data_IF_296044473457
#
_entry.id   IF_296044473457
#
_cell.length_a   1.000
_cell.length_b   1.000
_cell.length_c   1.000
_cell.angle_alpha   90.00
_cell.angle_beta   90.00
_cell.angle_gamma   90.00
#
_symmetry.space_group_name_H-M   'P 1'
#
loop_
_entity.id
_entity.type
_entity.pdbx_description
1 polymer ?
#
# COMPACT_ATOMS: atom_id res chain seq x y z
N UNK A 1 -24.16 12.49 -58.88
CA UNK A 1 -24.58 10.72 -58.31
C UNK A 1 -23.23 10.18 -57.95
N UNK A 2 -22.04 9.98 -58.35
CA UNK A 2 -20.49 9.70 -58.00
C UNK A 2 -20.09 10.80 -56.87
N UNK A 3 -20.12 12.18 -56.78
CA UNK A 3 -19.78 12.42 -55.57
C UNK A 3 -20.38 12.27 -54.64
N UNK A 4 -21.81 12.43 -54.55
CA UNK A 4 -22.62 11.65 -52.99
C UNK A 4 -22.25 9.81 -52.78
N UNK A 5 -21.93 9.36 -53.57
CA UNK A 5 -21.27 7.43 -53.08
C UNK A 5 -19.91 8.24 -52.68
N UNK A 6 -19.07 8.68 -52.49
CA UNK A 6 -17.53 9.21 -52.19
C UNK A 6 -17.93 9.81 -50.81
N UNK A 7 -19.01 10.51 -50.79
CA UNK A 7 -19.50 10.87 -49.33
C UNK A 7 -19.64 10.18 -48.23
N UNK A 8 -20.74 9.15 -49.08
CA UNK A 8 -21.06 8.01 -48.17
C UNK A 8 -19.77 6.69 -47.77
N UNK A 9 -19.17 7.20 -48.39
CA UNK A 9 -18.14 5.57 -48.25
C UNK A 9 -16.79 6.49 -47.41
N UNK A 10 -16.56 7.61 -47.25
CA UNK A 10 -15.99 8.18 -46.34
C UNK A 10 -16.47 8.42 -44.95
N UNK A 11 -17.69 8.58 -44.96
CA UNK A 11 -18.64 8.49 -43.69
C UNK A 11 -18.57 7.01 -42.75
N UNK A 12 -19.09 6.06 -43.89
CA UNK A 12 -18.78 5.00 -43.36
C UNK A 12 -17.76 4.33 -43.03
N UNK A 13 -16.36 4.36 -44.05
CA UNK A 13 -15.50 4.55 -43.28
C UNK A 13 -14.68 5.10 -42.02
N UNK A 14 -15.06 6.39 -41.52
CA UNK A 14 -15.06 7.10 -40.63
C UNK A 14 -15.79 6.64 -39.12
N UNK A 15 -17.02 6.16 -39.55
CA UNK A 15 -17.74 5.66 -38.80
C UNK A 15 -17.19 4.21 -37.90
N UNK A 16 -16.71 3.32 -39.11
CA UNK A 16 -16.10 2.00 -39.24
C UNK A 16 -14.47 2.36 -38.26
N UNK A 17 -14.06 3.04 -38.24
CA UNK A 17 -12.93 3.94 -37.29
C UNK A 17 -13.08 4.10 -36.12
N UNK A 18 -13.91 5.15 -35.79
CA UNK A 18 -14.32 5.67 -34.68
C UNK A 18 -14.76 4.07 -33.89
N UNK A 19 -15.99 3.49 -34.60
CA UNK A 19 -15.67 2.63 -33.58
C UNK A 19 -15.33 1.16 -32.80
N UNK A 20 -14.12 0.99 -34.17
CA UNK A 20 -12.81 -0.13 -34.02
C UNK A 20 -11.75 0.86 -32.97
N UNK A 21 -11.71 2.02 -33.25
CA UNK A 21 -10.97 2.86 -31.86
C UNK A 21 -11.69 2.59 -30.70
N UNK A 22 -13.26 2.65 -30.44
CA UNK A 22 -13.50 2.63 -29.17
C UNK A 22 -13.76 1.07 -28.67
N UNK A 23 -14.05 0.00 -29.74
CA UNK A 23 -13.69 -1.26 -29.05
C UNK A 23 -12.19 -1.68 -29.01
N UNK A 24 -11.08 -1.37 -29.39
CA UNK A 24 -9.66 -1.21 -28.83
C UNK A 24 -9.56 -0.80 -27.33
N UNK A 25 -10.21 0.43 -26.71
CA UNK A 25 -10.29 1.09 -25.81
C UNK A 25 -10.83 0.74 -24.89
N UNK A 26 -12.09 -0.04 -25.00
CA UNK A 26 -12.84 -1.05 -24.14
C UNK A 26 -11.81 -2.50 -23.87
N UNK A 27 -11.56 -3.26 -24.95
CA UNK A 27 -10.80 -4.14 -24.85
C UNK A 27 -9.54 -3.93 -24.16
N UNK A 28 -9.05 -2.51 -24.12
CA UNK A 28 -7.81 -2.45 -23.08
C UNK A 28 -7.94 -2.68 -21.83
N UNK A 29 -8.86 -1.64 -22.06
CA UNK A 29 -9.60 -1.33 -20.37
C UNK A 29 -10.55 -2.42 -19.85
N UNK A 30 -10.95 -3.84 -20.35
CA UNK A 30 -11.27 -5.20 -20.17
C UNK A 30 -10.21 -5.90 -19.52
N UNK A 31 -8.95 -6.03 -20.50
CA UNK A 31 -7.19 -6.55 -20.62
C UNK A 31 -7.20 -6.09 -18.92
N UNK A 32 -7.06 -4.85 -18.90
CA UNK A 32 -6.60 -4.15 -17.69
C UNK A 32 -7.29 -5.03 -16.47
N UNK A 33 -8.80 -4.71 -16.66
CA UNK A 33 -9.64 -5.41 -15.87
C UNK A 33 -9.48 -6.95 -15.13
N UNK A 34 -9.09 -7.26 -16.20
CA UNK A 34 -8.82 -9.11 -16.21
C UNK A 34 -7.69 -9.43 -15.78
N UNK A 35 -6.38 -8.36 -15.90
CA UNK A 35 -5.45 -8.88 -15.29
C UNK A 35 -5.43 -8.36 -14.18
N UNK A 36 -5.88 -6.94 -13.61
CA UNK A 36 -6.17 -6.77 -11.86
C UNK A 36 -6.92 -7.82 -11.52
N UNK A 37 -8.03 -8.51 -12.24
CA UNK A 37 -8.60 -9.91 -11.23
C UNK A 37 -8.00 -11.23 -11.49
N UNK A 38 -6.86 -11.22 -12.51
CA UNK A 38 -5.90 -12.55 -12.08
C UNK A 38 -4.85 -12.46 -11.21
N UNK A 39 -4.71 -10.82 -10.79
CA UNK A 39 -3.79 -10.57 -10.11
C UNK A 39 -4.28 -10.90 -8.69
N UNK A 40 -5.91 -10.48 -8.16
CA UNK A 40 -6.72 -10.79 -7.14
C UNK A 40 -6.41 -12.01 -7.07
N UNK A 41 -6.96 -13.15 -7.64
CA UNK A 41 -7.55 -14.29 -7.72
C UNK A 41 -5.71 -15.39 -7.23
N UNK A 42 -4.70 -14.55 -8.07
CA UNK A 42 -3.45 -15.35 -7.55
C UNK A 42 -2.83 -15.65 -6.88
N UNK A 43 -2.98 -14.39 -5.49
CA UNK A 43 -3.03 -14.39 -4.13
C UNK A 43 -3.04 -15.69 -3.47
N UNK A 44 -2.50 -15.90 -2.97
CA UNK A 44 -2.12 -17.11 -1.58
C UNK A 44 -2.64 -16.19 -0.50
N UNK A 45 -2.95 -17.05 0.62
CA UNK A 45 -3.49 -16.53 1.83
C UNK A 45 -2.21 -15.75 2.63
N UNK A 46 -1.14 -16.23 2.26
CA UNK A 46 0.19 -15.92 2.53
C UNK A 46 0.42 -14.54 2.08
N UNK A 47 -0.05 -14.40 0.75
CA UNK A 47 0.14 -13.44 -0.61
C UNK A 47 -0.77 -12.32 -0.02
N UNK A 48 -2.03 -12.34 0.82
CA UNK A 48 -3.08 -11.39 1.14
C UNK A 48 -2.43 -10.91 2.38
N UNK A 49 -1.89 -11.91 3.23
CA UNK A 49 -1.16 -11.37 4.54
C UNK A 49 -0.30 -10.24 4.46
N UNK A 50 0.44 -10.19 3.05
CA UNK A 50 1.75 -9.06 3.26
C UNK A 50 1.67 -8.45 2.10
N UNK A 51 0.25 -7.97 1.53
CA UNK A 51 -0.02 -6.95 0.46
C UNK A 51 -0.54 -5.38 0.91
N UNK A 52 0.15 -4.63 1.04
CA UNK A 52 -0.01 -3.29 1.57
C UNK A 52 0.15 -2.69 0.42
N UNK A 53 -0.92 -1.44 -0.23
CA UNK A 53 -0.96 -1.20 -1.21
C UNK A 53 -0.95 -1.65 -2.47
N UNK A 54 -0.75 -1.19 -3.67
CA UNK A 54 -0.70 -2.03 -4.86
C UNK A 54 -1.89 -1.73 -6.12
N UNK A 55 -3.12 -1.13 -5.10
CA UNK A 55 -4.54 -0.99 -6.03
C UNK A 55 -4.73 -0.12 -5.29
N UNK A 56 -5.13 1.32 -6.75
CA UNK A 56 -5.30 2.58 -6.97
C UNK A 56 -6.64 2.65 -6.27
N UNK A 57 -7.40 3.44 -5.85
CA UNK A 57 -8.24 3.90 -5.14
C UNK A 57 -9.24 4.59 -6.39
N UNK A 58 -10.65 4.17 -6.39
CA UNK A 58 -10.97 5.02 -7.57
C UNK A 58 -11.78 6.76 -7.21
N UNK A 59 -11.84 7.23 -8.81
CA UNK A 59 -12.13 8.55 -9.38
C UNK A 59 -12.84 8.74 -8.39
N UNK A 60 -13.99 7.73 -7.86
CA UNK A 60 -15.73 8.05 -7.37
C UNK A 60 -15.28 8.34 -6.25
N UNK A 61 -14.19 7.78 -5.21
CA UNK A 61 -13.68 7.73 -3.72
C UNK A 61 -12.34 9.09 -3.87
N UNK A 62 -11.70 9.14 -4.69
CA UNK A 62 -10.98 10.73 -4.06
C UNK A 62 -12.06 11.67 -4.86
N UNK A 63 -13.19 11.94 -5.05
CA UNK A 63 -13.60 13.22 -4.79
C UNK A 63 -14.09 13.44 -3.69
N UNK A 64 -13.95 12.85 -2.63
CA UNK A 64 -14.46 12.81 -1.31
C UNK A 64 -13.08 13.28 -0.67
N UNK A 65 -11.83 13.43 -1.32
CA UNK A 65 -10.84 13.81 -0.41
C UNK A 65 -11.13 15.47 0.14
N UNK A 66 -11.31 15.92 -0.52
CA UNK A 66 -11.76 17.42 0.50
C UNK A 66 -12.50 17.42 1.82
N UNK A 67 -13.49 16.67 1.54
CA UNK A 67 -14.47 16.99 2.84
C UNK A 67 -13.74 15.66 3.98
N UNK A 68 -13.13 14.53 3.56
CA UNK A 68 -12.50 13.65 4.54
C UNK A 68 -11.39 14.76 4.58
N UNK A 69 -10.97 15.35 4.33
CA UNK A 69 -9.91 16.24 4.89
C UNK A 69 -9.96 17.30 5.86
N UNK A 70 -11.37 17.71 5.41
CA UNK A 70 -11.96 18.74 6.30
C UNK A 70 -12.30 18.34 7.96
N UNK A 71 -13.02 16.54 8.02
CA UNK A 71 -12.95 16.36 9.02
C UNK A 71 -11.94 15.47 9.52
N UNK A 72 -11.04 15.43 8.94
CA UNK A 72 -9.78 14.43 9.32
C UNK A 72 -8.94 15.60 10.59
N UNK A 73 -9.12 16.80 9.72
CA UNK A 73 -8.38 17.90 10.14
C UNK A 73 -9.40 18.31 11.76
N UNK A 74 -10.83 17.97 11.65
CA UNK A 74 -11.65 18.26 12.86
C UNK A 74 -10.94 17.40 14.03
N UNK A 75 -10.68 16.38 13.62
CA UNK A 75 -10.98 14.97 14.77
C UNK A 75 -8.97 15.33 14.68
N UNK A 76 -8.13 15.62 14.28
CA UNK A 76 -6.32 15.61 14.80
C UNK A 76 -5.78 14.30 13.40
N UNK A 77 -6.29 13.96 12.58
CA UNK A 77 -6.00 12.69 11.96
C UNK A 77 -5.76 12.97 10.57
N UNK A 78 -5.38 14.39 10.15
CA UNK A 78 -5.34 14.81 8.62
C UNK A 78 -4.10 13.84 8.10
N UNK A 79 -3.31 13.65 8.54
CA UNK A 79 -2.26 12.57 7.96
C UNK A 79 -2.58 11.21 7.61
N UNK A 80 -3.83 11.45 8.08
CA UNK A 80 -4.62 9.60 8.04
C UNK A 80 -5.88 10.02 6.45
N UNK A 81 -5.45 10.60 5.69
CA UNK A 81 -6.92 10.58 4.78
C UNK A 81 -6.40 10.00 4.23
N UNK A 82 -4.98 9.49 3.38
CA UNK A 82 -5.25 8.38 2.47
C UNK A 82 -5.59 7.17 3.13
N UNK A 83 -5.31 6.84 4.27
CA UNK A 83 -6.00 5.53 5.20
C UNK A 83 -7.64 5.62 4.95
N UNK A 84 -8.23 6.88 5.38
CA UNK A 84 -9.79 7.02 5.38
C UNK A 84 -10.11 7.14 4.18
N UNK A 85 -9.48 7.29 3.05
CA UNK A 85 -10.09 7.01 1.41
C UNK A 85 -9.70 5.61 1.26
N UNK A 86 -9.04 4.73 1.76
CA UNK A 86 -8.79 3.41 1.45
C UNK A 86 -9.70 2.62 2.31
N UNK A 87 -10.58 3.14 3.31
CA UNK A 87 -11.55 2.76 4.08
C UNK A 87 -12.70 3.13 3.20
N UNK A 88 -12.97 4.09 2.75
CA UNK A 88 -14.54 4.40 1.98
C UNK A 88 -14.24 3.35 0.65
N UNK A 89 -12.65 3.14 -0.28
CA UNK A 89 -12.93 2.53 -0.96
C UNK A 89 -13.09 1.35 -1.01
N UNK A 90 -12.85 0.47 0.90
CA UNK A 90 -13.50 -0.96 1.04
C UNK A 90 -14.90 -0.74 1.17
N UNK A 91 -15.32 0.36 1.94
CA UNK A 91 -16.41 -0.07 2.59
C UNK A 91 -17.68 0.07 1.66
N UNK A 92 -17.60 1.53 0.35
CA UNK A 92 -18.47 0.93 -0.31
C UNK A 92 -18.26 1.32 -1.75
N UNK A 93 -16.79 1.58 -1.94
CA UNK A 93 -15.93 2.21 -3.48
C UNK A 93 -16.61 3.76 -4.17
N UNK A 94 -17.13 4.59 -2.51
CA UNK A 94 -17.59 5.55 -3.03
C UNK A 94 -18.71 5.61 -3.27
N UNK A 95 -19.79 4.66 -3.29
CA UNK A 95 -21.39 4.80 -3.60
C UNK A 95 -21.94 4.96 -2.84
N UNK A 96 -23.35 5.30 -2.86
CA UNK A 96 -24.42 5.32 -2.12
C UNK A 96 -23.94 6.56 -0.93
N UNK A 97 -25.03 6.99 -0.42
CA UNK A 97 -24.86 7.74 0.99
C UNK A 97 -23.76 7.27 2.06
N UNK A 98 -24.00 6.36 2.78
CA UNK A 98 -22.98 5.99 3.86
C UNK A 98 -22.06 5.72 3.20
N UNK A 99 -20.75 6.54 2.69
CA UNK A 99 -19.66 6.03 2.45
C UNK A 99 -18.84 5.05 3.27
N UNK A 100 -18.51 5.54 4.22
CA UNK A 100 -18.01 4.78 5.28
C UNK A 100 -18.30 3.66 6.01
N UNK A 101 -20.23 3.41 5.54
CA UNK A 101 -21.03 2.68 6.05
C UNK A 101 -20.75 2.36 7.78
N UNK A 102 -20.89 3.73 8.30
CA UNK A 102 -21.01 4.39 9.81
C UNK A 102 -22.50 3.98 10.25
N UNK A 103 -23.19 4.00 9.59
CA UNK A 103 -24.78 4.00 10.45
C UNK A 103 -25.40 3.24 11.68
N UNK A 104 -23.81 2.31 11.06
CA UNK A 104 -24.33 0.88 12.36
C UNK A 104 -23.78 1.23 13.74
N UNK A 105 -22.75 2.17 13.41
CA UNK A 105 -22.26 2.73 14.70
C UNK A 105 -22.83 3.66 15.58
N UNK A 106 -24.23 4.13 14.81
CA UNK A 106 -25.14 4.85 15.76
C UNK A 106 -26.08 4.28 16.22
N UNK A 107 -26.05 3.12 15.53
CA UNK A 107 -27.10 2.07 16.06
C UNK A 107 -28.40 2.35 14.59
N UNK A 108 -27.78 2.84 13.88
CA UNK A 108 -28.88 3.20 12.46
C UNK A 108 -29.18 2.17 12.00
N UNK A 109 -29.79 1.49 11.05
CA UNK A 109 -29.91 0.66 9.85
C UNK A 109 -28.47 1.09 8.74
N UNK A 110 -27.87 0.16 8.40
CA UNK A 110 -27.38 0.22 7.30
C UNK A 110 -27.76 1.50 5.68
N UNK A 111 -26.99 2.68 5.61
CA UNK A 111 -27.36 3.51 4.46
C UNK A 111 -27.74 4.10 4.94
N UNK A 112 -28.24 4.51 6.14
CA UNK A 112 -29.14 5.84 6.26
C UNK A 112 -28.66 6.77 6.47
N UNK A 113 -27.20 6.94 6.79
CA UNK A 113 -26.88 8.80 6.75
C UNK A 113 -26.60 9.35 5.30
N UNK A 114 -26.54 10.58 5.56
CA UNK A 114 -26.27 11.23 4.00
C UNK A 114 -24.62 11.32 4.33
N UNK A 115 -23.92 11.26 3.09
CA UNK A 115 -22.67 11.52 2.75
C UNK A 115 -21.86 12.37 3.63
N UNK A 116 -22.60 13.37 4.13
CA UNK A 116 -21.93 14.37 5.14
C UNK A 116 -21.92 13.84 6.77
N UNK A 117 -22.78 13.27 6.97
CA UNK A 117 -22.80 12.89 8.37
C UNK A 117 -22.03 11.10 8.23
N UNK A 118 -21.68 10.71 7.40
CA UNK A 118 -21.40 9.59 6.85
C UNK A 118 -19.55 9.60 7.09
N UNK A 119 -19.46 10.76 6.24
CA UNK A 119 -17.67 11.72 6.61
C UNK A 119 -17.55 11.79 7.97
N UNK A 120 -18.68 12.25 8.75
CA UNK A 120 -18.41 13.05 9.84
C UNK A 120 -18.17 12.03 11.14
N UNK A 121 -19.30 10.72 11.02
CA UNK A 121 -19.22 9.42 11.73
C UNK A 121 -17.69 8.40 11.42
N UNK A 122 -17.91 8.14 10.14
CA UNK A 122 -16.81 7.58 9.74
C UNK A 122 -15.25 8.05 10.40
N UNK A 123 -15.33 9.29 9.71
CA UNK A 123 -13.67 9.71 10.31
C UNK A 123 -13.41 10.29 12.11
N UNK A 124 -14.68 10.19 12.57
CA UNK A 124 -14.24 10.81 14.09
C UNK A 124 -14.22 8.85 14.87
N UNK A 125 -15.38 7.65 13.92
CA UNK A 125 -15.02 6.43 15.07
C UNK A 125 -13.34 5.84 14.51
N UNK A 126 -12.82 6.46 13.05
CA UNK A 126 -11.57 5.75 13.32
C UNK A 126 -10.60 6.76 13.89
N UNK A 127 -10.94 7.92 13.91
CA UNK A 127 -10.13 8.77 15.02
C UNK A 127 -9.67 8.31 16.56
N UNK A 128 -10.93 7.80 16.96
CA UNK A 128 -10.94 6.75 18.34
C UNK A 128 -10.35 5.78 18.11
N UNK A 129 -10.36 5.03 17.10
CA UNK A 129 -9.57 3.94 16.54
C UNK A 129 -8.22 3.51 16.70
N UNK A 130 -7.63 4.79 15.46
CA UNK A 130 -6.16 5.12 16.21
C UNK A 130 -5.68 5.95 17.49
N UNK A 131 -6.09 6.22 17.81
CA UNK A 131 -6.08 6.89 19.52
C UNK A 131 -5.95 5.13 20.51
N UNK A 132 -6.79 4.77 20.37
CA UNK A 132 -7.03 3.67 21.20
C UNK A 132 -5.75 1.97 20.92
N UNK A 133 -5.84 2.37 19.48
CA UNK A 133 -4.02 1.81 19.02
C UNK A 133 -2.99 1.88 19.58
N UNK A 134 -2.80 3.37 19.82
CA UNK A 134 -1.81 4.10 20.44
C UNK A 134 -1.15 4.24 19.04
N UNK A 135 -0.97 4.55 17.64
CA UNK A 135 -0.92 4.87 16.19
C UNK A 135 -0.41 6.47 16.90
N UNK A 136 1.20 6.49 16.21
CA UNK A 136 1.81 7.45 16.25
C UNK A 136 2.45 7.94 15.07
N UNK A 137 1.90 7.41 14.22
CA UNK A 137 2.54 7.74 12.79
C UNK A 137 1.74 7.23 11.81
N UNK A 138 1.39 7.70 10.10
CA UNK A 138 1.02 6.79 8.99
C UNK A 138 1.89 5.74 8.50
N UNK A 139 3.24 5.57 9.28
CA UNK A 139 3.75 4.27 8.98
C UNK A 139 3.98 2.97 10.13
N UNK A 140 2.90 3.33 11.06
CA UNK A 140 2.96 2.32 12.26
C UNK A 140 1.92 0.86 12.32
N UNK A 141 2.39 0.76 10.71
CA UNK A 141 1.31 -0.62 9.97
C UNK A 141 0.76 -1.51 11.20
N UNK A 142 1.70 -1.74 12.25
CA UNK A 142 0.99 -2.93 13.33
C UNK A 142 -0.19 -1.77 13.78
N UNK A 143 -0.22 -0.84 14.82
CA UNK A 143 -1.17 -0.01 15.25
C UNK A 143 -2.29 0.20 14.05
N UNK A 144 -1.70 0.90 13.31
CA UNK A 144 -2.95 0.74 12.14
C UNK A 144 -4.15 -0.48 11.92
N UNK A 145 -3.09 -1.72 11.55
CA UNK A 145 -3.90 -3.39 11.27
C UNK A 145 -4.88 -3.30 12.48
N UNK A 146 -4.56 -2.69 13.99
CA UNK A 146 -5.18 -2.93 15.34
C UNK A 146 -6.43 -1.91 15.25
N UNK A 147 -6.27 -0.34 14.78
CA UNK A 147 -6.95 0.28 14.39
C UNK A 147 -8.04 -0.25 13.85
N UNK A 148 -7.64 -1.16 12.32
CA UNK A 148 -8.71 -0.99 11.44
C UNK A 148 -9.53 -2.25 11.72
N UNK A 149 -8.88 -3.21 12.48
CA UNK A 149 -9.66 -4.27 12.62
C UNK A 149 -10.82 -3.69 13.44
N UNK A 150 -10.32 -2.79 14.82
CA UNK A 150 -11.61 -2.29 16.02
C UNK A 150 -12.05 -1.43 15.09
N UNK A 151 -12.27 -0.91 13.82
CA UNK A 151 -12.88 -0.34 13.21
C UNK A 151 -14.16 -1.12 13.01
N UNK A 152 -13.73 -2.24 11.94
CA UNK A 152 -14.92 -3.37 11.63
C UNK A 152 -15.01 -3.97 12.84
N UNK A 153 -14.43 -4.52 13.52
CA UNK A 153 -15.08 -5.31 14.89
C UNK A 153 -16.06 -4.42 15.86
N UNK A 154 -15.63 -3.26 15.92
CA UNK A 154 -15.83 -2.17 17.36
C UNK A 154 -14.62 -2.34 18.25
N UNK A 155 -14.20 -1.03 18.63
CA UNK A 155 -13.75 -0.77 19.73
C UNK A 155 -13.12 -1.95 20.93
N UNK A 156 -14.01 -2.68 21.32
CA UNK A 156 -13.70 -3.96 22.24
C UNK A 156 -12.12 -4.88 22.00
N UNK A 157 -12.13 -5.16 19.95
CA UNK A 157 -11.11 -5.69 19.60
C UNK A 157 -9.88 -4.83 20.06
N UNK A 158 -10.07 -4.03 20.03
CA UNK A 158 -8.53 -3.13 20.62
C UNK A 158 -8.00 -3.76 21.85
N UNK A 159 -8.94 -3.96 22.56
CA UNK A 159 -8.92 -3.93 24.15
C UNK A 159 -8.61 -5.47 24.34
N UNK A 160 -9.31 -6.26 23.99
CA UNK A 160 -8.84 -8.10 23.40
C UNK A 160 -7.76 -8.42 23.03
N UNK A 161 -7.06 -7.12 22.30
CA UNK A 161 -5.91 -7.97 21.14
C UNK A 161 -4.83 -7.62 22.12
N UNK A 162 -4.87 -6.54 22.04
CA UNK A 162 -3.61 -5.50 23.03
C UNK A 162 -3.56 -6.25 24.40
N UNK A 163 -4.45 -6.95 25.14
CA UNK A 163 -4.40 -7.40 26.67
C UNK A 163 -3.89 -8.97 26.27
N UNK A 164 -4.49 -9.91 25.01
CA UNK A 164 -4.10 -10.92 24.52
C UNK A 164 -2.16 -11.36 24.05
N UNK A 165 -2.38 -10.56 22.97
CA UNK A 165 -0.69 -10.52 22.19
C UNK A 165 -0.47 -9.34 21.95
N UNK A 166 -0.20 -7.98 23.03
CA UNK A 166 0.17 -6.78 22.44
C UNK A 166 -0.22 -6.03 21.13
N UNK A 167 -0.84 -6.68 20.19
CA UNK A 167 -0.90 -6.35 18.76
C UNK A 167 -1.99 -7.16 18.20
N UNK A 168 -1.77 -6.54 16.99
CA UNK A 168 -3.05 -7.31 15.92
C UNK A 168 -2.45 -8.87 15.14
N UNK A 169 -2.74 -9.64 15.10
CA UNK A 169 -2.47 -11.32 14.45
C UNK A 169 -4.07 -11.31 14.00
N UNK A 170 -3.71 -12.35 13.05
CA UNK A 170 -4.66 -12.67 12.64
C UNK A 170 -5.39 -14.45 13.13
N UNK A 171 -4.62 -14.50 14.31
CA UNK A 171 -5.08 -15.44 15.40
C UNK A 171 -6.39 -15.07 15.83
N UNK A 172 -5.79 -13.88 16.72
CA UNK A 172 -6.50 -13.14 17.72
C UNK A 172 -7.87 -12.50 17.34
N UNK A 173 -7.94 -12.22 15.43
CA UNK A 173 -8.90 -11.52 15.05
C UNK A 173 -9.65 -12.86 14.81
N UNK A 174 -9.34 -14.02 14.85
CA UNK A 174 -10.30 -15.11 14.41
C UNK A 174 -10.61 -15.50 15.60
N UNK A 175 -10.25 -15.56 16.76
CA UNK A 175 -11.01 -16.07 18.10
C UNK A 175 -11.84 -15.14 18.30
N UNK A 176 -11.38 -13.96 18.19
CA UNK A 176 -12.80 -12.92 18.57
C UNK A 176 -13.68 -13.15 17.80
N UNK A 177 -13.49 -13.39 16.69
CA UNK A 177 -14.76 -13.54 15.56
C UNK A 177 -15.64 -14.88 16.09
N UNK A 178 -14.87 -15.38 16.31
CA UNK A 178 -15.27 -16.95 16.89
C UNK A 178 -16.49 -16.73 17.98
N UNK A 179 -15.72 -15.98 19.00
CA UNK A 179 -16.31 -15.87 20.19
C UNK A 179 -17.46 -15.15 20.13
N UNK A 180 -17.61 -13.85 19.53
CA UNK A 180 -18.68 -12.65 18.81
C UNK A 180 -19.92 -13.21 18.29
N UNK A 181 -19.08 -14.54 17.11
CA UNK A 181 -20.23 -15.08 16.60
C UNK A 181 -21.08 -16.06 17.18
N UNK A 182 -20.73 -16.54 18.38
CA UNK A 182 -21.69 -17.74 19.32
C UNK A 182 -21.15 -19.10 18.41
N UNK A 183 -19.71 -18.91 18.17
CA UNK A 183 -19.17 -20.25 17.48
C UNK A 183 -19.96 -20.11 16.02
N UNK A 184 -20.74 -20.03 15.45
CA UNK A 184 -21.14 -19.69 13.76
C UNK A 184 -20.49 -19.63 12.73
N UNK A 185 -20.80 -20.76 12.23
CA UNK A 185 -19.84 -20.78 10.81
C UNK A 185 -20.50 -19.93 9.70
N UNK A 186 -19.93 -19.27 8.75
CA UNK A 186 -20.25 -19.22 7.43
C UNK A 186 -19.92 -19.98 6.32
N UNK A 187 -20.14 -20.15 5.30
CA UNK A 187 -19.84 -21.43 4.55
C UNK A 187 -19.92 -20.38 2.86
N UNK A 188 -19.26 -20.83 1.77
CA UNK A 188 -19.47 -21.03 0.40
C UNK A 188 -18.36 -19.02 0.09
N UNK A 189 -18.63 -18.75 -0.56
CA UNK A 189 -17.79 -17.52 -0.76
C UNK A 189 -17.71 -16.25 0.01
N UNK A 190 -18.72 -16.34 0.87
CA UNK A 190 -18.55 -15.32 2.29
C UNK A 190 -17.38 -15.85 3.26
N UNK A 191 -17.91 -17.32 3.10
CA UNK A 191 -16.08 -17.77 4.60
C UNK A 191 -14.97 -17.60 4.22
N UNK A 192 -14.83 -17.74 2.14
CA UNK A 192 -13.72 -17.88 1.49
C UNK A 192 -13.39 -16.04 1.73
N UNK A 193 -14.02 -14.82 1.16
CA UNK A 193 -13.82 -13.59 1.55
C UNK A 193 -13.91 -13.02 2.96
N UNK A 194 -14.26 -13.21 3.76
CA UNK A 194 -14.54 -12.70 5.41
C UNK A 194 -14.41 -13.25 6.23
N UNK A 195 -13.70 -14.46 6.03
CA UNK A 195 -13.58 -15.55 7.03
C UNK A 195 -14.34 -16.33 7.73
N UNK A 196 -14.14 -17.74 8.22
CA UNK A 196 -14.74 -18.63 8.48
C UNK A 196 -15.75 -18.38 9.67
N UNK A 197 -15.94 -17.44 10.49
CA UNK A 197 -16.79 -17.23 11.68
C UNK A 197 -17.73 -15.86 11.14
N UNK A 198 -19.28 -16.00 11.74
CA UNK A 198 -20.15 -14.93 11.16
C UNK A 198 -20.17 -13.91 12.24
N UNK A 199 -18.91 -13.37 11.84
CA UNK A 199 -19.02 -12.05 12.65
C UNK A 199 -17.95 -10.95 11.93
N UNK A 200 -18.24 -9.77 11.34
CA UNK A 200 -17.47 -8.78 11.14
C UNK A 200 -16.58 -9.30 9.37
N UNK A 201 -15.63 -8.98 9.31
CA UNK A 201 -14.37 -9.42 8.09
C UNK A 201 -12.88 -9.45 8.40
N UNK A 202 -12.88 -11.09 8.98
CA UNK A 202 -11.46 -11.16 9.82
C UNK A 202 -10.68 -10.82 8.64
N UNK A 203 -10.80 -10.63 7.25
CA UNK A 203 -9.53 -10.28 6.63
C UNK A 203 -9.49 -8.50 6.44
N UNK A 204 -10.24 -8.02 7.36
CA UNK A 204 -10.65 -6.31 7.19
C UNK A 204 -9.06 -5.53 6.90
N UNK A 205 -8.27 -6.03 7.65
CA UNK A 205 -7.15 -4.65 7.80
C UNK A 205 -6.45 -5.11 6.43
N UNK A 206 -6.37 -6.17 5.79
CA UNK A 206 -6.20 -6.71 4.42
C UNK A 206 -6.77 -6.25 3.14
N UNK A 207 -8.34 -6.06 3.37
CA UNK A 207 -8.98 -5.49 2.62
C UNK A 207 -8.76 -4.04 2.02
N UNK A 208 -8.58 -3.31 3.25
CA UNK A 208 -8.12 -1.84 3.44
C UNK A 208 -6.63 -1.64 2.90
N UNK A 209 -5.77 -2.41 3.46
CA UNK A 209 -4.38 -1.99 3.08
C UNK A 209 -4.04 -2.14 1.97
N UNK A 210 -4.65 -3.26 1.22
CA UNK A 210 -4.26 -3.11 -0.56
C UNK A 210 -4.67 -1.35 -0.81
N UNK A 211 -5.10 -0.88 -0.72
CA UNK A 211 -5.88 0.39 -1.37
C UNK A 211 -4.49 1.73 -0.87
N UNK A 212 -4.11 1.25 0.21
CA UNK A 212 -3.49 2.10 1.40
C UNK A 212 -1.91 2.74 0.96
N UNK A 213 -1.94 3.82 0.76
CA UNK A 213 -0.40 4.22 0.03
C UNK A 213 -0.21 5.32 0.63
N UNK A 214 0.30 5.10 2.25
CA UNK A 214 0.77 6.07 3.45
C UNK A 214 1.87 7.14 2.39
N UNK A 215 1.42 8.57 2.22
CA UNK A 215 1.91 9.84 1.72
C UNK A 215 2.83 10.09 2.96
N UNK A 216 4.43 9.66 2.65
CA UNK A 216 5.63 9.78 3.55
C UNK A 216 5.73 11.61 3.27
N UNK A 217 4.77 12.15 3.76
CA UNK A 217 5.76 13.78 3.82
C UNK A 217 6.88 13.74 4.62
N UNK A 218 7.00 12.85 5.05
CA UNK A 218 8.34 12.94 6.65
C UNK A 218 10.15 13.68 5.50
N UNK A 219 10.45 14.18 6.69
CA UNK A 219 11.90 14.67 6.30
C UNK A 219 12.51 13.50 5.89
N UNK A 220 13.15 13.25 4.83
CA UNK A 220 14.23 12.44 4.12
C UNK A 220 13.50 12.01 2.82
N UNK A 221 14.18 10.56 2.45
CA UNK A 221 13.67 10.22 0.74
C UNK A 221 12.39 9.61 0.86
N UNK A 222 11.02 10.35 1.38
CA UNK A 222 9.96 10.16 1.01
C UNK A 222 9.53 9.56 -0.34
N UNK A 223 10.22 10.20 -1.40
CA UNK A 223 9.97 9.53 -2.94
C UNK A 223 10.43 8.41 -3.07
N UNK A 224 11.42 7.72 -2.00
CA UNK A 224 12.17 6.88 -2.43
C UNK A 224 11.00 5.40 -1.73
N UNK A 225 10.13 5.62 -0.76
CA UNK A 225 8.91 4.85 -0.13
C UNK A 225 8.29 5.09 -1.19
N UNK A 226 7.68 6.15 -1.32
CA UNK A 226 6.71 6.01 -2.45
C UNK A 226 6.97 5.24 -3.29
N UNK A 227 7.86 4.94 -4.31
CA UNK A 227 8.10 3.95 -5.47
C UNK A 227 8.99 3.06 -4.49
N UNK A 228 8.63 2.23 -3.42
CA UNK A 228 9.08 1.19 -2.98
C UNK A 228 7.79 0.61 -2.73
N UNK A 229 6.45 1.27 -2.24
CA UNK A 229 4.70 1.10 -2.09
C UNK A 229 4.63 0.57 -3.69
N UNK A 230 4.61 1.37 -4.26
CA UNK A 230 4.27 0.76 -5.58
C UNK A 230 4.80 -0.25 -6.11
N UNK A 231 5.89 -0.70 -5.63
CA UNK A 231 6.47 -2.68 -5.84
C UNK A 231 5.53 -3.57 -5.14
N UNK A 232 5.36 -3.06 -3.90
CA UNK A 232 4.14 -4.54 -2.90
C UNK A 232 3.74 -5.21 -3.85
N UNK A 233 4.20 -6.74 -3.25
CA UNK A 233 3.10 -7.79 -3.90
C UNK A 233 4.04 -8.20 -5.18
N UNK A 234 5.10 -7.47 -5.57
CA UNK A 234 5.84 -7.67 -6.77
C UNK A 234 6.63 -8.84 -6.65
N UNK A 235 7.05 -10.21 -7.69
CA UNK A 235 7.57 -11.12 -7.25
C UNK A 235 8.91 -11.09 -7.39
N UNK A 236 9.70 -11.74 -6.04
CA UNK A 236 11.10 -11.97 -6.18
C UNK A 236 11.40 -12.69 -7.18
N UNK A 237 12.55 -12.28 -7.74
CA UNK A 237 13.50 -12.60 -9.00
C UNK A 237 14.66 -12.34 -9.16
N UNK A 238 16.03 -13.50 -8.30
CA UNK A 238 17.62 -12.98 -8.19
C UNK A 238 17.44 -12.21 -9.50
N UNK A 239 18.40 -10.89 -9.02
CA UNK A 239 18.75 -10.34 -10.73
C UNK A 239 18.02 -9.50 -10.87
N UNK A 240 16.80 -9.17 -10.56
CA UNK A 240 15.80 -8.30 -11.22
C UNK A 240 15.80 -7.20 -10.55
N UNK A 241 15.55 -6.24 -11.39
CA UNK A 241 15.81 -4.71 -11.19
C UNK A 241 14.44 -3.85 -11.39
N UNK A 242 13.16 -4.50 -11.38
CA UNK A 242 11.97 -4.19 -11.77
C UNK A 242 11.84 -3.56 -13.31
N UNK A 243 10.32 -3.49 -13.42
CA UNK A 243 9.07 -3.08 -12.78
C UNK A 243 8.21 -3.80 -11.98
N UNK A 244 8.58 -5.22 -12.82
CA UNK A 244 7.52 -6.05 -12.84
C UNK A 244 8.24 -6.62 -11.40
N UNK A 245 9.60 -7.07 -11.29
CA UNK A 245 9.98 -8.38 -10.42
C UNK A 245 11.12 -7.92 -9.65
N UNK A 246 11.65 -8.04 -8.47
CA UNK A 246 12.72 -7.97 -7.95
C UNK A 246 13.19 -8.67 -7.05
N UNK A 247 15.10 -8.42 -6.83
CA UNK A 247 15.73 -8.74 -5.68
C UNK A 247 15.67 -7.63 -4.76
N UNK A 248 16.39 -7.62 -3.83
CA UNK A 248 16.70 -7.15 -2.66
C UNK A 248 17.46 -5.65 -3.03
N UNK A 249 18.35 -6.16 -3.76
CA UNK A 249 19.41 -5.06 -3.76
C UNK A 249 18.86 -4.22 -5.45
N UNK A 250 18.10 -4.85 -6.34
CA UNK A 250 17.26 -4.53 -7.58
C UNK A 250 16.02 -3.41 -6.82
N UNK A 251 15.33 -3.65 -6.01
CA UNK A 251 14.85 -2.96 -5.73
C UNK A 251 15.12 -1.66 -4.89
N UNK A 252 15.82 -1.72 -3.98
CA UNK A 252 16.74 -0.44 -3.76
C UNK A 252 17.01 0.62 -5.15
N UNK A 253 17.43 -0.37 -6.11
CA UNK A 253 17.85 0.92 -7.29
C UNK A 253 16.83 1.23 -8.25
N UNK A 254 15.94 0.65 -8.61
CA UNK A 254 14.89 0.58 -8.83
C UNK A 254 13.82 2.10 -8.30
N UNK A 255 13.64 1.94 -7.14
CA UNK A 255 12.87 3.19 -6.07
C UNK A 255 14.17 3.85 -6.12
N UNK A 256 15.16 4.05 -5.70
CA UNK A 256 16.01 5.50 -5.89
C UNK A 256 16.58 6.04 -7.07
N UNK A 257 16.10 5.06 -8.34
CA UNK A 257 16.36 5.50 -9.65
C UNK A 257 14.71 6.61 -9.80
N UNK A 258 13.47 6.03 -9.40
CA UNK A 258 12.33 6.61 -10.00
C UNK A 258 12.11 8.13 -9.03
N UNK A 259 12.29 7.95 -8.30
CA UNK A 259 13.04 8.97 -7.03
C UNK A 259 13.78 9.95 -7.51
N UNK A 260 14.83 10.03 -8.61
CA UNK A 260 15.82 10.67 -8.88
C UNK A 260 17.01 11.10 -7.88
N UNK A 261 16.79 10.00 -6.84
CA UNK A 261 17.80 9.79 -5.87
C UNK A 261 19.02 9.65 -6.11
N UNK A 262 19.39 8.54 -6.96
CA UNK A 262 20.34 8.06 -7.74
C UNK A 262 20.79 7.48 -8.73
N UNK A 263 21.29 7.92 -9.78
CA UNK A 263 21.60 7.65 -10.78
C UNK A 263 22.76 7.13 -11.36
N UNK A 264 23.16 6.18 -10.01
CA UNK A 264 24.46 5.36 -10.80
C UNK A 264 24.14 3.74 -11.13
N UNK A 265 24.90 2.75 -11.15
CA UNK A 265 24.79 1.59 -11.75
C UNK A 265 24.36 0.60 -10.86
N UNK A 266 23.33 0.13 -10.99
CA UNK A 266 22.67 -0.95 -10.05
C UNK A 266 24.21 -1.82 -9.52
N UNK A 267 23.83 -2.10 -7.59
CA UNK A 267 24.98 -2.29 -7.12
C UNK A 267 24.44 -3.52 -6.22
N UNK A 268 24.78 -4.63 -5.68
CA UNK A 268 24.52 -5.84 -4.92
C UNK A 268 24.24 -4.64 -3.44
N UNK A 269 23.51 -5.76 -2.07
CA UNK A 269 23.47 -5.17 -0.69
C UNK A 269 25.01 -4.84 -0.41
N UNK A 270 25.92 -5.47 -0.59
CA UNK A 270 27.22 -5.12 0.16
C UNK A 270 27.88 -3.89 -0.64
N UNK A 271 27.77 -4.00 -2.06
CA UNK A 271 27.84 -2.67 -2.81
C UNK A 271 27.04 -1.38 -2.28
N UNK A 272 25.62 -1.22 -1.72
CA UNK A 272 25.24 -0.36 -1.52
C UNK A 272 25.62 0.05 0.20
N UNK A 273 25.55 -0.66 0.35
CA UNK A 273 26.26 -0.48 2.12
C UNK A 273 27.57 0.35 2.08
N UNK A 274 28.29 -0.14 0.90
CA UNK A 274 29.76 0.66 0.89
C UNK A 274 30.01 1.65 0.30
N UNK A 275 29.12 2.45 -0.16
CA UNK A 275 28.44 3.93 -0.57
C UNK A 275 27.67 4.85 0.11
N UNK A 276 27.38 3.91 0.83
CA UNK A 276 25.88 4.45 1.73
C UNK A 276 27.01 5.35 3.19
N UNK A 277 26.57 6.78 3.16
CA UNK A 277 27.03 6.94 4.68
C UNK A 277 26.47 6.38 5.77
N UNK A 278 27.22 5.83 6.35
CA UNK A 278 26.69 4.70 7.96
C UNK A 278 26.09 6.16 8.98
N UNK A 279 24.81 5.48 8.93
CA UNK A 279 24.19 6.05 10.29
C UNK A 279 24.04 5.32 11.39
N UNK A 280 23.36 5.99 12.30
CA UNK A 280 22.97 5.17 13.68
C UNK A 280 21.67 5.36 13.33
N UNK A 281 20.59 4.02 14.32
CA UNK A 281 19.52 3.63 14.20
C UNK A 281 18.49 5.10 14.52
N UNK A 282 18.46 5.91 15.48
CA UNK A 282 18.18 7.65 15.59
C UNK A 282 18.16 8.12 14.91
N UNK A 283 19.51 8.09 13.96
CA UNK A 283 19.61 8.93 12.62
C UNK A 283 18.84 8.80 11.88
N UNK A 284 17.89 6.97 11.48
CA UNK A 284 17.83 6.58 10.36
C UNK A 284 16.02 7.23 10.03
N UNK A 285 15.72 8.01 8.77
CA UNK A 285 14.76 8.41 8.87
C UNK A 285 14.08 7.54 7.20
N UNK A 286 12.82 7.54 7.31
CA UNK A 286 12.00 6.82 6.05
C UNK A 286 12.27 6.91 5.10
N UNK A 287 12.97 6.26 3.86
CA UNK A 287 13.54 6.38 2.36
C UNK A 287 15.16 5.55 2.70
N UNK A 288 15.54 6.09 4.01
CA UNK A 288 16.75 5.11 4.64
C UNK A 288 17.03 3.52 3.86
N UNK A 289 18.60 3.31 3.85
CA UNK A 289 18.59 1.89 3.73
C UNK A 289 19.42 0.92 5.24
N UNK A 290 18.34 -0.44 4.99
CA UNK A 290 18.95 -1.12 6.37
C UNK A 290 19.71 -2.45 5.65
N UNK A 291 20.60 -3.16 6.36
CA UNK A 291 21.80 -3.68 5.91
C UNK A 291 21.54 -5.12 6.63
N UNK A 292 21.67 -6.28 6.48
CA UNK A 292 21.48 -6.99 6.80
C UNK A 292 22.96 -7.71 6.86
N UNK A 293 23.96 -8.21 8.08
CA UNK A 293 25.10 -9.02 7.63
C UNK A 293 25.04 -10.31 8.41
N UNK A 294 25.18 -11.45 7.83
CA UNK A 294 25.47 -12.42 8.91
C UNK A 294 27.50 -13.32 7.94
N UNK A 295 28.11 -13.59 9.19
CA UNK A 295 29.41 -14.52 8.98
C UNK A 295 30.13 -13.18 8.07
N UNK A 296 30.02 -11.82 8.33
CA UNK A 296 30.72 -10.87 8.06
C UNK A 296 30.42 -10.24 6.22
N UNK A 297 29.29 -10.85 5.60
CA UNK A 297 28.77 -11.04 4.34
C UNK A 297 27.72 -10.36 4.64
N UNK A 298 27.22 -8.94 4.07
CA UNK A 298 26.04 -8.27 3.73
C UNK A 298 25.38 -8.55 2.39
N UNK A 299 24.18 -9.60 2.96
CA UNK A 299 23.34 -10.54 2.50
C UNK A 299 22.18 -10.02 1.47
N UNK A 300 22.03 -9.00 2.61
CA UNK A 300 20.43 -8.40 2.02
C UNK A 300 19.78 -6.77 2.49
N UNK A 301 19.38 -6.31 1.63
CA UNK A 301 19.00 -4.77 1.90
C UNK A 301 17.66 -4.57 1.87
N UNK A 302 16.98 -4.00 2.87
CA UNK A 302 15.64 -2.83 2.83
C UNK A 302 15.39 -1.63 2.50
N UNK A 303 14.41 -0.94 2.36
CA UNK A 303 14.44 0.85 2.23
C UNK A 303 13.63 0.95 4.01
N UNK A 304 14.13 1.40 4.32
CA UNK A 304 13.65 2.01 5.69
C UNK A 304 11.98 2.86 5.94
N UNK A 305 10.75 2.82 6.46
CA UNK A 305 10.32 3.21 6.56
C UNK A 305 9.35 3.42 7.85
N UNK A 306 10.39 3.81 8.76
CA UNK A 306 9.96 4.12 9.83
C UNK A 306 9.61 3.35 11.04
N UNK A 307 9.61 3.63 12.78
CA UNK A 307 9.10 2.27 13.33
C UNK A 307 9.64 0.81 13.31
N UNK A 308 11.11 0.88 12.83
CA UNK A 308 11.63 -0.41 13.36
C UNK A 308 11.18 -1.55 11.87
N UNK A 309 10.37 -0.87 10.86
CA UNK A 309 9.92 -1.37 9.86
C UNK A 309 10.30 -1.11 7.97
N UNK A 310 10.61 -2.11 7.68
CA UNK A 310 11.21 -1.55 5.88
C UNK A 310 10.31 -2.27 5.04
N UNK A 311 10.48 -2.00 3.90
CA UNK A 311 9.99 -2.73 2.43
C UNK A 311 11.45 -3.31 1.65
N UNK A 312 11.64 -4.51 1.77
CA UNK A 312 12.09 -5.44 1.08
C UNK A 312 11.41 -6.38 0.14
N UNK A 313 12.64 -6.92 -0.36
CA UNK A 313 12.55 -8.15 -1.39
C UNK A 313 13.03 -9.52 -0.63
N UNK A 314 12.52 -10.16 0.23
CA UNK A 314 13.33 -11.18 0.57
C UNK A 314 14.07 -12.30 0.36
N UNK A 315 13.18 -13.00 -0.71
CA UNK A 315 13.68 -14.28 -0.82
C UNK A 315 13.20 -15.30 -2.22
N UNK A 316 13.58 -15.51 -3.28
CA UNK A 316 12.97 -16.70 -3.98
C UNK A 316 11.76 -17.52 -3.52
N UNK A 317 10.59 -17.04 -4.39
CA UNK A 317 9.54 -17.65 -3.76
C UNK A 317 8.47 -16.99 -3.12
N UNK A 318 8.92 -15.47 -2.37
CA UNK A 318 8.52 -14.23 -1.73
C UNK A 318 8.22 -13.18 -2.72
N UNK A 319 7.64 -11.75 -2.21
CA UNK A 319 7.10 -11.08 -2.82
C UNK A 319 7.68 -9.66 -2.30
N UNK A 320 7.82 -8.88 -3.05
CA UNK A 320 7.98 -7.31 -2.17
C UNK A 320 7.11 -7.08 -0.98
N UNK A 321 7.53 -6.58 0.18
CA UNK A 321 6.81 -6.80 1.22
C UNK A 321 7.38 -5.73 2.41
N UNK A 322 6.11 -5.38 3.49
CA UNK A 322 6.60 -5.22 4.95
C UNK A 322 7.28 -6.04 5.68
N UNK A 323 8.54 -5.62 6.13
CA UNK A 323 9.20 -6.62 6.78
C UNK A 323 9.74 -5.62 8.03
N UNK A 324 9.95 -6.28 9.27
CA UNK A 324 10.82 -6.15 10.93
C UNK A 324 12.25 -5.94 10.08
N UNK A 325 12.82 -4.35 10.62
CA UNK A 325 14.14 -4.78 10.75
C UNK A 325 14.97 -5.55 11.95
N UNK A 326 14.37 -6.11 13.09
CA UNK A 326 14.84 -6.81 14.35
C UNK A 326 15.12 -8.48 13.60
N UNK A 327 16.59 -8.83 13.48
CA UNK A 327 16.85 -10.07 13.51
C UNK A 327 17.57 -10.44 14.96
N UNK A 328 17.54 -11.81 15.07
CA UNK A 328 18.18 -12.14 16.29
C UNK A 328 19.29 -12.73 16.12
N UNK A 329 19.64 -13.20 14.71
CA UNK A 329 20.97 -14.10 14.18
C UNK A 329 22.04 -13.31 13.19
N UNK A 330 21.66 -11.90 13.14
CA UNK A 330 22.41 -10.99 12.05
C UNK A 330 22.28 -9.49 12.19
N UNK A 331 23.55 -8.99 12.20
CA UNK A 331 24.30 -7.26 12.51
C UNK A 331 23.28 -6.71 11.73
N UNK A 332 22.05 -5.86 12.34
CA UNK A 332 21.43 -4.97 11.15
C UNK A 332 22.43 -3.75 11.40
N UNK A 333 22.65 -2.83 9.98
CA UNK A 333 22.90 -1.49 9.86
C UNK A 333 22.18 -0.77 9.17
N UNK A 334 22.80 0.52 9.50
CA UNK A 334 21.92 1.50 8.63
C UNK A 334 22.96 2.47 7.91
N UNK A 335 22.21 3.12 6.61
CA UNK A 335 22.88 3.49 5.57
C UNK A 335 22.12 4.74 4.99
N UNK A 336 22.75 6.18 4.52
CA UNK A 336 22.01 7.31 3.55
C UNK A 336 23.05 7.15 2.59
N UNK A 337 22.34 6.81 1.57
CA UNK A 337 22.90 7.27 0.04
C UNK A 337 22.56 8.70 -0.39
N UNK A 338 23.86 9.65 -0.11
CA UNK A 338 23.87 10.46 -0.80
C UNK A 338 23.19 10.20 -2.62
N UNK A 339 22.56 12.20 -2.45
CA UNK A 339 22.12 12.46 -3.59
C UNK A 339 23.10 12.77 -5.16
N UNK A 340 23.66 11.58 -5.34
CA UNK A 340 24.81 11.41 -6.42
C UNK A 340 23.88 12.20 -7.26
N UNK A 341 24.00 12.89 -7.80
CA UNK A 341 24.18 13.63 -9.38
C UNK A 341 25.55 13.75 -9.55
N UNK A 342 25.50 12.52 -10.70
CA UNK A 342 26.70 12.57 -11.42
C UNK A 342 26.99 14.04 -12.56
N UNK A 343 27.77 14.58 -12.24
CA UNK A 343 28.31 16.15 -13.10
C UNK A 343 28.81 15.10 -13.99
N UNK A 344 28.25 15.48 -14.92
CA UNK A 344 29.11 14.98 -16.92
C UNK A 344 29.73 15.55 -16.56
N UNK A 345 31.45 14.70 -16.31
CA UNK A 345 32.83 15.18 -16.66
C UNK A 345 32.79 15.20 -17.62
N UNK A 346 32.07 15.84 -18.97
CA UNK A 346 32.64 16.42 -19.94
C UNK A 346 32.68 17.91 -19.52
N UNK A 347 34.16 17.67 -20.57
CA UNK A 347 34.81 19.34 -20.57
C UNK A 347 35.97 19.28 -19.73
N UNK A 348 37.04 19.30 -19.19
CA UNK A 348 38.47 19.32 -19.31
C UNK A 348 39.73 19.03 -20.09
N UNK A 349 38.75 19.01 -21.70
CA UNK A 349 40.44 18.89 -22.54
C UNK A 349 40.03 19.99 -23.73
N UNK A 350 40.28 21.23 -23.58
CA UNK A 350 40.33 22.75 -24.14
C UNK A 350 40.70 24.06 -23.20
N UNK A 351 42.25 23.70 -22.84
CA UNK A 351 43.20 24.64 -22.96
C UNK A 351 44.71 24.71 -22.55
N UNK A 352 44.99 23.99 -23.42
CA UNK A 352 46.53 24.17 -23.80
C UNK A 352 46.66 24.41 -25.24
N UNK A 353 46.69 25.59 -26.00
CA UNK A 353 47.48 26.14 -26.82
C UNK A 353 47.93 27.10 -26.90
#
# INVERSE_FOLDING_TARGET
>A
MKAKIKHLIVLGVSFLLLFLLSASVVMTSISNLIKKMALVRGYTEEMRETAIGGLSISDEVEAYRTIITEYAKEYGIEDYVDLLLAVVMQESGGFGNDIFQASESLGLKPGTLSVEESVNQGVKVMAARLEAAGTEAVTDIDKIKLALQGYNFGGGYITYASNRDGQWTQDNTNDYAKIQSGNKKRSGEKAKNLGIWAYGDQYYTFHVLRYYTATFTAEGNGEVVQAAIQCLGSPYVWGATGPDKFDCSGLVYYCYRQSGKYTGARLTAAGYKNIATSITEEETVPGDLVFFTRNGVTHHVGIYIGNGQMIHAPHQGDVVRYGSIERKTEIVTFGRLANTIWRDTESDEEAEE
#
